data_IF_260001221572
#
_entry.id   IF_260001221572
#
_cell.length_a   1.000
_cell.length_b   1.000
_cell.length_c   1.000
_cell.angle_alpha   90.00
_cell.angle_beta   90.00
_cell.angle_gamma   90.00
#
_symmetry.space_group_name_H-M   'P 1'
#
loop_
_entity.id
_entity.type
_entity.pdbx_description
1 polymer ?
#
# COMPACT_ATOMS: atom_id res chain seq x y z
N UNK A 1 1.87 -20.94 -2.31
CA UNK A 1 2.87 -19.88 -2.13
C UNK A 1 2.48 -19.06 -3.47
N UNK A 2 2.95 -17.49 -2.84
CA UNK A 2 2.07 -16.52 -3.51
C UNK A 2 2.52 -15.65 -4.99
N UNK A 3 3.25 -16.71 -5.03
CA UNK A 3 4.19 -16.25 -6.59
C UNK A 3 2.50 -16.26 -7.81
N UNK A 4 2.37 -15.25 -8.53
CA UNK A 4 1.49 -15.29 -9.72
C UNK A 4 2.38 -16.00 -10.44
N UNK A 5 3.45 -16.21 -11.06
CA UNK A 5 4.51 -16.60 -11.86
C UNK A 5 4.82 -18.02 -11.86
N UNK A 6 4.16 -18.29 -10.63
CA UNK A 6 5.03 -19.62 -10.36
C UNK A 6 6.87 -19.64 -10.39
N UNK A 7 7.44 -18.05 -10.39
CA UNK A 7 8.74 -17.94 -10.38
C UNK A 7 9.45 -18.14 -8.86
N UNK A 8 9.25 -18.44 -7.87
CA UNK A 8 8.90 -18.96 -6.42
C UNK A 8 8.03 -20.50 -6.51
N UNK A 9 8.43 -21.86 -6.27
CA UNK A 9 7.86 -23.04 -5.86
C UNK A 9 8.44 -23.64 -4.81
N UNK A 10 7.62 -24.70 -4.51
CA UNK A 10 8.32 -26.08 -3.69
C UNK A 10 8.36 -27.37 -4.46
N UNK A 11 9.43 -28.06 -4.44
CA UNK A 11 9.92 -29.35 -5.32
C UNK A 11 9.02 -29.85 -4.28
N UNK A 12 8.99 -31.76 -4.35
CA UNK A 12 8.17 -33.14 -4.45
C UNK A 12 8.44 -33.12 -2.54
N UNK A 13 9.50 -32.38 -1.90
CA UNK A 13 9.76 -32.34 -1.03
C UNK A 13 9.69 -31.46 0.00
N UNK A 14 9.13 -30.16 -0.81
CA UNK A 14 8.39 -29.50 0.17
C UNK A 14 9.47 -28.09 -0.08
N UNK A 15 10.53 -28.50 -0.65
CA UNK A 15 11.75 -27.30 -0.39
C UNK A 15 11.49 -26.22 -1.72
N UNK A 16 12.21 -25.01 -1.02
CA UNK A 16 11.62 -23.89 -1.87
C UNK A 16 12.95 -23.53 -3.27
N UNK A 17 11.60 -23.62 -4.58
CA UNK A 17 12.70 -24.13 -6.05
C UNK A 17 12.54 -22.27 -6.44
N UNK A 18 13.45 -21.79 -6.89
CA UNK A 18 13.64 -20.71 -7.76
C UNK A 18 13.81 -20.60 -9.35
N UNK A 19 12.92 -20.35 -9.82
CA UNK A 19 13.42 -20.32 -11.15
C UNK A 19 13.18 -18.60 -11.62
N UNK A 20 14.73 -17.94 -12.11
CA UNK A 20 14.76 -16.78 -12.14
C UNK A 20 13.46 -16.15 -13.60
N UNK A 21 14.06 -17.03 -14.59
CA UNK A 21 13.43 -16.77 -15.93
C UNK A 21 12.03 -16.58 -15.87
N UNK A 22 11.53 -16.63 -14.73
CA UNK A 22 9.91 -16.87 -14.40
C UNK A 22 9.46 -15.22 -13.37
N UNK A 23 10.35 -15.10 -13.04
CA UNK A 23 10.45 -13.89 -12.19
C UNK A 23 10.16 -12.33 -12.68
N UNK A 24 9.00 -12.05 -12.86
CA UNK A 24 8.37 -10.58 -12.57
C UNK A 24 8.75 -9.62 -11.97
N UNK A 25 9.43 -9.86 -11.04
CA UNK A 25 10.00 -8.65 -10.00
C UNK A 25 8.71 -7.82 -9.12
N UNK A 26 7.50 -8.30 -9.44
CA UNK A 26 6.62 -7.96 -8.89
C UNK A 26 6.44 -7.64 -7.58
N UNK A 27 7.20 -8.33 -6.56
CA UNK A 27 7.45 -8.13 -5.05
C UNK A 27 6.47 -9.06 -4.47
N UNK A 28 5.39 -9.37 -4.83
CA UNK A 28 4.66 -10.27 -4.18
C UNK A 28 4.75 -11.15 -3.40
N UNK A 29 6.11 -12.08 -3.71
CA UNK A 29 6.66 -12.89 -2.46
C UNK A 29 7.09 -11.76 -1.21
N UNK A 30 7.73 -10.82 -1.56
CA UNK A 30 8.42 -10.16 -0.50
C UNK A 30 7.80 -9.52 0.59
N UNK A 31 5.79 -9.42 -0.27
CA UNK A 31 5.05 -8.22 0.96
C UNK A 31 4.85 -10.06 0.98
N UNK A 32 4.25 -10.92 0.73
CA UNK A 32 3.70 -12.20 2.04
C UNK A 32 5.15 -12.88 2.73
N UNK A 33 6.41 -12.77 2.96
CA UNK A 33 7.17 -12.79 3.61
C UNK A 33 7.00 -12.46 5.01
N UNK A 34 6.96 -13.27 5.99
CA UNK A 34 6.61 -12.87 7.08
C UNK A 34 7.76 -12.51 8.17
N UNK A 35 9.03 -12.65 7.67
CA UNK A 35 10.16 -13.07 8.39
C UNK A 35 10.88 -11.97 7.52
N UNK A 36 10.48 -11.41 6.40
CA UNK A 36 11.10 -10.41 5.11
C UNK A 36 12.56 -10.94 4.79
N UNK A 37 12.83 -12.15 4.61
CA UNK A 37 14.33 -12.30 4.12
C UNK A 37 14.23 -12.30 2.76
N UNK A 38 13.23 -12.03 1.74
CA UNK A 38 12.83 -11.79 0.15
C UNK A 38 13.26 -10.03 0.11
N UNK A 39 14.39 -9.71 -0.58
CA UNK A 39 14.39 -8.81 -1.46
C UNK A 39 14.98 -8.43 -2.61
N UNK A 40 14.79 -7.27 -3.38
CA UNK A 40 15.47 -6.90 -4.17
C UNK A 40 16.84 -5.70 -4.25
N UNK A 41 17.49 -6.02 -5.00
CA UNK A 41 18.84 -4.66 -4.27
C UNK A 41 18.56 -3.42 -4.51
N UNK A 42 17.32 -2.94 -5.10
CA UNK A 42 16.90 -1.59 -5.33
C UNK A 42 15.36 -1.00 -5.02
N UNK A 43 14.69 -2.86 -4.53
CA UNK A 43 13.61 -2.75 -3.80
C UNK A 43 13.80 -3.49 -2.55
N UNK A 44 13.03 -3.40 -1.73
CA UNK A 44 13.12 -3.93 -0.27
C UNK A 44 12.10 -3.64 1.29
N UNK A 45 11.91 -3.94 1.63
CA UNK A 45 11.05 -3.66 3.20
C UNK A 45 11.80 -2.06 3.66
N UNK A 46 13.15 -2.34 3.79
CA UNK A 46 13.66 -1.62 4.13
C UNK A 46 13.69 -0.18 3.45
N UNK A 47 14.04 -0.18 2.63
CA UNK A 47 13.92 0.72 1.30
C UNK A 47 12.05 1.51 1.04
N UNK A 48 11.64 0.99 1.25
CA UNK A 48 9.98 1.31 1.56
C UNK A 48 9.62 2.04 2.81
N UNK A 49 9.89 1.40 4.43
CA UNK A 49 10.09 2.17 5.57
C UNK A 49 10.85 2.76 5.65
N UNK A 50 11.77 2.82 5.01
CA UNK A 50 12.63 4.09 5.22
C UNK A 50 11.94 5.51 4.94
N UNK A 51 11.33 5.34 3.21
CA UNK A 51 10.88 6.17 2.76
C UNK A 51 9.36 6.73 3.26
N UNK A 52 9.32 6.19 3.89
CA UNK A 52 7.50 5.97 4.83
C UNK A 52 8.25 6.97 6.00
N UNK A 53 9.23 6.91 6.20
CA UNK A 53 9.81 7.61 8.08
C UNK A 53 10.50 8.65 7.92
N UNK A 54 11.17 8.81 6.29
CA UNK A 54 11.57 10.19 5.87
C UNK A 54 10.42 11.51 5.73
N UNK A 55 9.25 11.39 6.77
CA UNK A 55 8.39 12.49 6.48
C UNK A 55 8.05 12.69 7.70
N UNK A 56 7.93 14.53 8.13
CA UNK A 56 7.90 15.13 9.39
C UNK A 56 6.08 15.11 10.17
N UNK A 57 5.88 14.22 11.24
CA UNK A 57 5.13 13.97 11.43
C UNK A 57 4.92 14.86 12.44
N UNK A 58 3.48 15.86 12.21
CA UNK A 58 3.47 16.74 13.14
C UNK A 58 2.64 16.18 14.69
N UNK A 59 2.95 17.37 15.55
CA UNK A 59 2.38 16.78 16.72
C UNK A 59 0.95 16.67 17.08
N UNK A 60 0.54 16.32 17.77
CA UNK A 60 -1.31 16.00 17.81
C UNK A 60 -2.17 17.32 18.12
N UNK A 61 -1.34 18.43 18.12
CA UNK A 61 -1.97 19.35 18.95
C UNK A 61 -2.03 20.44 17.21
N UNK A 62 -1.15 20.54 15.82
CA UNK A 62 -0.47 21.02 15.14
C UNK A 62 -2.27 20.59 14.18
N UNK A 63 -2.99 20.08 14.35
CA UNK A 63 -4.55 20.03 13.26
C UNK A 63 -4.09 19.65 11.98
N UNK A 64 -2.66 18.76 12.08
CA UNK A 64 -2.17 18.55 10.49
C UNK A 64 -2.04 17.20 10.50
N UNK A 65 -3.23 17.00 9.66
CA UNK A 65 -3.19 15.29 9.26
C UNK A 65 -2.51 14.51 8.64
N UNK A 66 -1.56 13.67 8.35
CA UNK A 66 -0.34 12.84 7.65
C UNK A 66 -0.80 11.42 6.96
N UNK A 67 -1.33 11.88 5.90
CA UNK A 67 -2.28 10.54 5.06
C UNK A 67 -1.13 9.81 4.46
N UNK A 68 -0.80 8.29 4.24
CA UNK A 68 -0.41 7.75 3.60
C UNK A 68 -0.81 7.18 2.10
N UNK A 69 -0.62 6.91 1.08
CA UNK A 69 -0.68 6.56 0.05
C UNK A 69 0.30 5.15 -0.43
N UNK A 70 0.08 4.69 -0.50
CA UNK A 70 1.17 3.18 -1.13
C UNK A 70 0.11 2.99 -2.23
N UNK A 71 0.46 3.52 -3.51
CA UNK A 71 0.41 3.54 -4.93
C UNK A 71 1.09 2.37 -5.38
N UNK A 72 -0.10 1.45 -6.28
CA UNK A 72 0.47 0.34 -7.27
C UNK A 72 1.09 1.68 -8.79
N UNK A 73 2.39 0.84 -9.03
CA UNK A 73 3.40 1.98 -9.89
C UNK A 73 2.09 2.02 -11.46
N UNK A 74 1.56 1.09 -11.38
CA UNK A 74 1.03 0.47 -12.81
C UNK A 74 -0.21 1.40 -13.44
N UNK A 75 -0.67 1.02 -12.52
CA UNK A 75 -2.16 2.26 -12.57
C UNK A 75 -2.53 3.07 -11.71
N UNK A 76 -2.87 2.98 -10.24
CA UNK A 76 -2.79 4.18 -9.21
C UNK A 76 -1.77 5.19 -9.36
N UNK A 77 -0.11 5.46 -9.47
CA UNK A 77 0.58 6.13 -9.48
C UNK A 77 0.03 6.67 -10.57
N UNK A 78 0.15 6.47 -12.01
CA UNK A 78 0.25 7.08 -13.51
C UNK A 78 -1.61 7.54 -13.19
N UNK A 79 -2.21 6.98 -12.54
CA UNK A 79 -3.52 8.09 -12.73
C UNK A 79 -3.20 9.36 -11.69
N UNK A 80 -2.76 9.55 -10.35
CA UNK A 80 -2.25 10.45 -9.32
C UNK A 80 -1.20 11.28 -10.74
N UNK A 81 -0.52 10.59 -11.42
CA UNK A 81 0.33 11.68 -12.32
C UNK A 81 -0.63 12.48 -13.08
N UNK A 82 -1.57 11.71 -13.73
CA UNK A 82 -2.88 12.43 -14.44
C UNK A 82 -3.70 13.43 -14.08
N UNK A 83 -3.60 13.33 -13.05
CA UNK A 83 -4.27 14.22 -11.80
C UNK A 83 -3.51 15.44 -11.82
N UNK A 84 -2.27 15.89 -11.46
CA UNK A 84 -1.62 16.26 -11.15
C UNK A 84 -1.04 17.05 -12.56
N UNK A 85 -1.71 16.52 -13.67
CA UNK A 85 -1.30 17.05 -14.89
C UNK A 85 -2.69 17.78 -15.18
N UNK A 86 -3.40 17.43 -14.72
CA UNK A 86 -5.15 18.17 -15.29
C UNK A 86 -5.00 19.27 -14.20
N UNK A 87 -4.51 19.40 -13.01
CA UNK A 87 -4.77 20.04 -12.20
C UNK A 87 -5.81 19.92 -10.83
N UNK A 88 -5.71 18.62 -10.38
CA UNK A 88 -7.05 18.03 -9.85
C UNK A 88 -6.22 17.76 -8.66
N UNK A 89 -6.62 18.68 -7.49
CA UNK A 89 -6.03 18.80 -6.17
C UNK A 89 -6.49 17.62 -4.99
N UNK A 90 -5.40 17.28 -4.51
CA UNK A 90 -5.77 16.13 -3.25
C UNK A 90 -4.92 17.26 -1.89
N UNK A 91 -5.18 16.63 -0.66
CA UNK A 91 -4.61 16.93 0.49
C UNK A 91 -3.22 17.45 0.65
N UNK A 92 -2.41 18.32 0.53
CA UNK A 92 -1.30 18.36 0.82
C UNK A 92 -0.70 17.88 1.98
N UNK A 93 -1.33 17.17 2.74
CA UNK A 93 -0.74 16.41 4.04
C UNK A 93 -0.72 15.29 3.48
N UNK A 94 -0.80 14.45 2.26
CA UNK A 94 -0.92 13.22 1.87
C UNK A 94 0.88 13.21 1.48
N UNK A 95 1.17 11.88 1.36
CA UNK A 95 2.55 11.11 1.47
C UNK A 95 2.53 9.78 0.37
N UNK A 96 2.60 10.42 -0.56
CA UNK A 96 2.46 9.45 -2.01
C UNK A 96 3.77 8.83 -2.09
N UNK A 97 3.52 7.35 -2.07
CA UNK A 97 5.01 6.18 -1.87
C UNK A 97 4.67 5.64 -3.06
N UNK A 98 5.31 5.12 -4.34
CA UNK A 98 5.23 4.11 -5.35
C UNK A 98 5.65 3.17 -4.64
N UNK A 99 4.63 1.71 -5.04
CA UNK A 99 5.05 0.18 -5.14
C UNK A 99 4.88 -0.60 -6.06
N UNK A 100 6.12 -1.81 -6.41
CA UNK A 100 5.91 -2.44 -7.74
C UNK A 100 4.29 -2.25 -7.90
N UNK A 101 4.11 -3.36 -6.72
CA UNK A 101 2.33 -3.77 -6.87
C UNK A 101 1.48 -3.64 -5.43
N UNK A 102 0.56 -3.37 -5.25
CA UNK A 102 -0.45 -3.67 -4.25
C UNK A 102 0.12 -5.18 -3.55
N UNK A 103 0.29 -6.52 -4.73
CA UNK A 103 0.95 -7.41 -3.89
C UNK A 103 2.10 -7.30 -3.28
N UNK A 104 3.28 -6.30 -3.10
CA UNK A 104 4.60 -6.33 -2.40
C UNK A 104 4.17 -5.15 -1.13
N UNK A 105 2.86 -4.99 -0.62
CA UNK A 105 2.85 -4.51 0.03
C UNK A 105 2.34 -5.47 1.57
N UNK A 106 3.74 -5.54 2.35
CA UNK A 106 3.96 -5.63 3.79
C UNK A 106 3.00 -5.50 4.76
N UNK A 107 2.74 -6.27 5.35
CA UNK A 107 2.15 -5.43 6.69
C UNK A 107 2.95 -4.85 7.63
N UNK A 108 4.10 -4.93 7.91
CA UNK A 108 4.77 -4.24 8.67
C UNK A 108 4.84 -2.72 8.03
N UNK A 109 4.20 -2.50 6.86
CA UNK A 109 4.86 -0.97 6.21
C UNK A 109 3.06 -0.26 6.73
N UNK A 110 2.69 -0.66 7.08
CA UNK A 110 1.13 -0.20 7.69
C UNK A 110 1.54 0.07 9.30
N UNK A 111 1.95 -1.18 10.05
CA UNK A 111 2.10 -1.06 11.28
C UNK A 111 3.60 0.14 11.54
N UNK A 112 4.59 -0.21 10.88
CA UNK A 112 5.37 0.80 11.24
C UNK A 112 4.76 2.10 10.67
N UNK A 113 3.87 2.65 9.98
CA UNK A 113 3.13 3.72 9.47
C UNK A 113 2.37 4.48 10.97
N UNK A 114 1.49 3.42 11.40
CA UNK A 114 0.34 4.18 11.99
C UNK A 114 1.40 4.27 13.36
N UNK A 115 2.36 3.40 13.91
CA UNK A 115 3.46 3.70 14.93
C UNK A 115 3.92 4.68 14.69
N UNK A 116 4.13 5.40 13.58
CA UNK A 116 5.02 6.53 13.27
C UNK A 116 3.85 8.08 13.27
N UNK A 117 2.77 7.27 13.78
CA UNK A 117 1.32 8.68 13.58
C UNK A 117 1.11 9.31 12.53
N UNK A 118 0.90 8.33 11.40
CA UNK A 118 0.41 8.60 10.22
C UNK A 118 -1.12 8.36 10.72
N UNK A 119 -2.69 9.15 10.59
CA UNK A 119 -3.36 9.27 10.96
C UNK A 119 -4.57 8.03 9.82
N UNK A 120 -3.74 8.29 9.10
CA UNK A 120 -4.83 7.19 7.47
C UNK A 120 -3.55 6.67 6.34
N UNK A 121 -4.07 5.68 5.99
CA UNK A 121 -3.05 5.15 4.99
C UNK A 121 -4.40 4.24 4.05
N UNK A 122 -4.01 4.55 2.53
CA UNK A 122 -4.39 4.08 1.97
C UNK A 122 -3.84 3.35 0.77
N UNK A 123 -3.98 2.41 0.16
CA UNK A 123 -4.10 1.60 -0.63
C UNK A 123 -4.75 1.47 -1.75
N UNK A 124 -3.47 1.70 -2.80
CA UNK A 124 -4.48 1.67 -4.30
C UNK A 124 -3.72 0.87 -5.12
N UNK A 125 -4.49 0.03 -5.56
CA UNK A 125 -4.02 -1.13 -6.70
C UNK A 125 -5.06 -0.97 -8.12
N UNK A 126 -4.43 -1.77 -8.98
CA UNK A 126 -4.99 -1.98 -9.65
C UNK A 126 -6.21 -2.87 -9.80
N UNK A 127 -7.05 -2.38 -10.83
CA UNK A 127 -8.57 -3.34 -10.60
C UNK A 127 -8.36 -4.78 -10.71
N UNK A 128 -9.30 -5.74 -10.02
CA UNK A 128 -8.81 -7.38 -9.72
C UNK A 128 -10.88 -7.59 -10.24
N UNK A 129 -10.72 -9.00 -10.42
CA UNK A 129 -12.01 -9.46 -10.93
C UNK A 129 -12.10 -9.67 -12.22
N UNK A 130 -13.16 -9.76 -12.65
CA UNK A 130 -13.90 -9.81 -14.36
C UNK A 130 -13.26 -8.89 -14.95
N UNK A 131 -13.12 -7.63 -15.04
CA UNK A 131 -12.65 -6.38 -15.49
C UNK A 131 -11.42 -6.20 -14.98
N UNK A 132 -10.31 -7.30 -14.92
CA UNK A 132 -8.85 -7.51 -14.78
C UNK A 132 -7.85 -6.68 -15.42
N UNK A 133 -7.55 -5.85 -14.81
CA UNK A 133 -6.27 -5.13 -15.47
C UNK A 133 -4.99 -4.79 -14.75
N UNK A 134 -5.35 -5.88 -13.13
CA UNK A 134 -4.09 -5.96 -12.47
C UNK A 134 -2.42 -6.29 -13.83
N UNK A 135 -1.65 -5.19 -13.63
CA UNK A 135 -0.44 -5.65 -14.54
C UNK A 135 0.11 -7.28 -14.14
N UNK A 136 0.41 -7.63 -12.23
CA UNK A 136 1.26 -8.73 -12.43
C UNK A 136 -0.03 -9.79 -12.34
N UNK A 137 -1.25 -9.76 -12.69
CA UNK A 137 -1.69 -11.03 -12.99
C UNK A 137 -2.75 -11.36 -11.81
N UNK A 138 -2.50 -11.57 -9.82
CA UNK A 138 -3.37 -11.56 -9.32
C UNK A 138 -2.50 -10.69 -7.91
N UNK A 139 -1.76 -9.70 -8.17
CA UNK A 139 -1.16 -8.89 -7.49
C UNK A 139 -2.20 -8.31 -6.07
N UNK A 140 -3.12 -7.41 -6.79
CA UNK A 140 -3.83 -6.47 -6.06
C UNK A 140 -4.89 -7.59 -5.37
N UNK A 141 -5.34 -8.47 -6.23
CA UNK A 141 -6.18 -9.61 -5.58
C UNK A 141 -5.74 -10.06 -4.46
N UNK A 142 -4.52 -10.20 -4.32
CA UNK A 142 -3.73 -11.39 -3.05
C UNK A 142 -3.46 -9.83 -1.88
N UNK A 143 -3.17 -8.91 -2.51
CA UNK A 143 -2.93 -7.62 -1.36
C UNK A 143 -4.65 -7.31 -0.58
N UNK A 144 -5.77 -7.39 -1.43
CA UNK A 144 -7.35 -7.43 -0.59
C UNK A 144 -7.08 -8.65 0.30
N UNK A 145 -6.74 -9.97 -0.40
CA UNK A 145 -7.10 -10.79 0.80
C UNK A 145 -6.06 -10.75 2.08
N UNK A 146 -5.08 -10.39 1.95
CA UNK A 146 -3.74 -10.05 3.10
C UNK A 146 -4.54 -8.90 4.06
N UNK A 147 -4.97 -7.87 3.50
CA UNK A 147 -5.52 -6.44 4.45
C UNK A 147 -7.03 -6.84 4.12
N UNK A 148 -7.76 -7.85 4.11
CA UNK A 148 -9.00 -8.48 4.71
C UNK A 148 -9.17 -8.25 6.53
N UNK A 149 -7.27 -8.71 6.92
CA UNK A 149 -8.13 -8.81 8.20
C UNK A 149 -7.07 -7.66 8.95
N UNK A 150 -6.92 -6.69 8.20
CA UNK A 150 -6.01 -5.50 8.75
C UNK A 150 -6.72 -4.90 10.15
N UNK A 151 -8.65 -4.70 9.56
CA UNK A 151 -9.07 -4.55 11.09
C UNK A 151 -8.61 -4.91 12.28
N UNK A 152 -8.60 -6.35 12.40
CA UNK A 152 -8.15 -6.98 13.50
C UNK A 152 -7.05 -6.55 14.07
N UNK A 153 -6.18 -5.86 13.28
CA UNK A 153 -4.69 -5.05 13.80
C UNK A 153 -5.07 -4.31 14.34
N UNK A 154 -5.75 -3.28 13.88
CA UNK A 154 -6.26 -1.66 14.21
C UNK A 154 -7.07 -1.91 15.21
N UNK A 155 -7.86 -2.57 15.86
CA UNK A 155 -8.75 -3.02 16.95
C UNK A 155 -7.75 -3.48 18.14
N UNK A 156 -6.64 -4.01 17.64
CA UNK A 156 -5.91 -4.37 18.63
C UNK A 156 -4.92 -3.77 19.24
N UNK A 157 -4.79 -2.59 18.62
CA UNK A 157 -4.38 -1.00 18.71
C UNK A 157 -4.84 -0.39 19.22
N UNK A 158 -5.74 -0.24 19.29
CA UNK A 158 -7.19 0.34 19.72
C UNK A 158 -7.37 1.32 18.68
N UNK A 159 -7.45 1.39 17.13
CA UNK A 159 -7.56 2.32 16.18
C UNK A 159 -8.69 1.45 14.97
N UNK A 160 -9.14 3.20 14.92
CA UNK A 160 -10.43 3.07 13.64
C UNK A 160 -10.09 2.22 13.02
N UNK A 161 -10.81 1.13 12.24
CA UNK A 161 -10.18 0.78 11.32
C UNK A 161 -10.85 1.86 9.93
N UNK A 162 -10.98 2.05 10.11
CA UNK A 162 -11.62 3.27 8.68
C UNK A 162 -9.88 4.10 8.62
N UNK A 163 -8.79 3.95 9.08
CA UNK A 163 -7.63 4.28 9.10
C UNK A 163 -6.85 3.61 7.81
N UNK A 164 -7.42 2.65 7.56
CA UNK A 164 -6.86 2.01 6.59
C UNK A 164 -7.99 1.40 5.48
N UNK A 165 -7.81 1.88 4.17
CA UNK A 165 -8.78 1.95 3.17
C UNK A 165 -7.89 1.15 1.91
N UNK A 166 -8.44 0.33 1.40
CA UNK A 166 -7.83 -0.30 0.89
C UNK A 166 -8.72 0.01 -1.12
N UNK A 167 -8.42 0.40 -2.16
CA UNK A 167 -9.39 0.99 -3.73
C UNK A 167 -8.62 0.32 -4.24
N UNK A 168 -9.48 -0.05 -5.74
CA UNK A 168 -8.96 -0.43 -6.56
C UNK A 168 -8.85 1.00 -7.54
N UNK A 169 -7.98 1.10 -8.66
CA UNK A 169 -7.88 2.35 -9.19
C UNK A 169 -7.88 1.76 -10.75
N UNK A 170 -8.27 2.51 -11.40
CA UNK A 170 -7.97 2.14 -13.40
C UNK A 170 -6.91 3.50 -13.00
N UNK A 171 -6.35 3.00 -14.52
CA UNK A 171 -4.78 4.39 -15.00
C UNK A 171 -5.83 5.31 -15.29
N UNK A 172 -7.36 5.39 -15.99
CA UNK A 172 -8.45 6.39 -16.22
C UNK A 172 -8.67 7.20 -14.88
N UNK A 173 -8.60 6.58 -13.73
CA UNK A 173 -9.04 7.82 -12.82
C UNK A 173 -8.84 8.87 -12.24
N UNK A 174 -8.58 10.21 -12.71
CA UNK A 174 -7.41 10.89 -12.76
C UNK A 174 -8.37 11.84 -11.51
N UNK A 175 -9.94 11.40 -11.85
CA UNK A 175 -10.78 12.59 -10.55
C UNK A 175 -11.02 11.52 -9.48
N UNK A 176 -10.88 10.56 -9.85
CA UNK A 176 -11.68 9.58 -8.72
C UNK A 176 -10.39 9.46 -7.72
N UNK A 177 -9.40 8.72 -8.06
CA UNK A 177 -8.23 8.86 -7.33
C UNK A 177 -7.71 9.98 -6.39
N UNK A 178 -7.82 11.00 -6.52
CA UNK A 178 -7.34 12.19 -5.85
C UNK A 178 -8.84 12.72 -4.78
N UNK A 179 -9.95 12.28 -5.02
CA UNK A 179 -10.88 11.96 -4.62
C UNK A 179 -10.71 11.57 -3.48
N UNK A 180 -10.35 10.21 -3.65
CA UNK A 180 -10.16 9.59 -2.29
C UNK A 180 -9.47 9.37 -1.44
N UNK A 181 -7.94 10.05 -1.66
CA UNK A 181 -7.05 10.82 -0.92
C UNK A 181 -8.32 11.77 0.05
N UNK A 182 -8.69 13.32 -0.89
CA UNK A 182 -9.42 14.04 0.49
C UNK A 182 -10.45 13.01 0.92
N UNK A 183 -11.35 11.99 0.51
CA UNK A 183 -12.66 11.59 1.47
C UNK A 183 -11.68 10.95 2.73
N UNK A 184 -10.46 10.35 2.55
CA UNK A 184 -9.69 10.09 3.84
C UNK A 184 -9.01 11.43 4.79
N UNK A 185 -8.88 12.38 4.24
CA UNK A 185 -8.93 13.40 4.88
C UNK A 185 -10.05 13.99 5.95
N UNK A 186 -11.06 13.69 5.04
CA UNK A 186 -12.38 14.18 5.86
C UNK A 186 -13.06 13.11 6.45
N UNK A 187 -12.70 12.18 6.33
CA UNK A 187 -12.78 10.78 7.43
C UNK A 187 -11.67 11.07 8.82
N UNK A 188 -10.38 11.29 8.58
CA UNK A 188 -9.43 11.61 9.83
C UNK A 188 -9.93 12.91 10.73
N UNK A 189 -10.66 14.02 9.47
CA UNK A 189 -11.45 15.16 10.21
C UNK A 189 -12.45 14.23 11.23
N UNK A 190 -13.05 14.05 11.26
CA UNK A 190 -14.33 13.00 11.80
C UNK A 190 -13.67 12.11 13.05
N UNK A 191 -12.92 11.26 12.69
CA UNK A 191 -12.16 10.06 13.46
C UNK A 191 -11.37 10.71 14.32
N UNK A 192 -10.62 12.02 14.07
CA UNK A 192 -9.30 12.76 14.88
C UNK A 192 -8.46 11.81 14.56
N UNK A 193 -7.16 12.94 14.92
CA UNK A 193 -5.55 12.54 14.82
C UNK A 193 -5.21 11.28 15.30
N UNK A 194 -4.56 10.28 15.15
CA UNK A 194 -3.64 9.80 15.30
C UNK A 194 -3.48 9.81 16.92
N UNK A 195 -3.35 8.71 18.07
CA UNK A 195 -3.14 8.80 19.24
C UNK A 195 -1.38 8.68 18.90
N UNK A 196 -0.95 7.94 18.18
CA UNK A 196 0.67 7.87 17.78
C UNK A 196 1.23 9.16 17.48
N UNK A 197 0.73 10.18 17.51
CA UNK A 197 1.79 11.36 17.06
C UNK A 197 2.27 12.09 18.36
N UNK A 198 3.80 12.41 18.14
CA UNK A 198 4.19 13.05 19.50
C UNK A 198 5.41 13.25 19.20
#
# INVERSE_FOLDING_TARGET
>A
MECPFGAINEDEDRYPEFNEERCRRCGTCMGACPVRVISFDNYSIDTVGQALKAVDIPDEFDEKPRTLVLACENDAYPALDMAAMNRVEYSAFTRIIPVRCLGSVNTIWLTDALNSGYDGIILMGCKKGEEYQCHFVKGSEIAHIRMSKIDDTLQQLNLETERVEVYEIAITDVERAPKLINDMAETIEKIGMSPFKF
#
